data_IF_089422580106
#
_entry.id   IF_089422580106
#
_cell.length_a   1.000
_cell.length_b   1.000
_cell.length_c   1.000
_cell.angle_alpha   90.00
_cell.angle_beta   90.00
_cell.angle_gamma   90.00
#
_symmetry.space_group_name_H-M   'P 1'
#
loop_
_entity.id
_entity.type
_entity.pdbx_description
1 polymer ?
#
# COMPACT_ATOMS: atom_id res chain seq x y z
N UNK A 1 -2.21 16.93 -0.25
CA UNK A 1 -2.87 15.60 -0.32
C UNK A 1 -2.96 15.19 -1.73
N UNK A 2 -2.29 14.15 -2.34
CA UNK A 2 -2.04 14.12 -3.45
C UNK A 2 -3.19 12.66 -3.74
N UNK A 3 -4.13 12.91 -4.27
CA UNK A 3 -5.07 11.85 -4.91
C UNK A 3 -4.39 10.55 -6.02
N UNK A 4 -4.65 9.73 -5.22
CA UNK A 4 -4.44 8.33 -6.22
C UNK A 4 -5.99 7.92 -6.96
N UNK A 5 -6.34 8.67 -7.76
CA UNK A 5 -7.92 9.36 -8.61
C UNK A 5 -8.86 9.68 -7.20
N UNK A 6 -9.54 8.36 -6.71
CA UNK A 6 -11.04 9.01 -6.21
C UNK A 6 -11.15 8.13 -4.47
N UNK A 7 -9.87 7.65 -4.53
CA UNK A 7 -9.63 6.52 -2.90
C UNK A 7 -8.33 7.41 -2.47
N UNK A 8 -8.57 7.11 -1.06
CA UNK A 8 -7.77 7.88 0.04
C UNK A 8 -6.58 6.46 -0.12
N UNK A 9 -5.58 6.79 -0.30
CA UNK A 9 -4.24 6.12 -0.47
C UNK A 9 -4.55 4.38 0.97
N UNK A 10 -4.90 5.00 2.66
CA UNK A 10 -5.54 4.91 3.45
C UNK A 10 -7.02 3.37 3.26
N UNK A 11 -7.43 3.37 2.33
CA UNK A 11 -8.46 2.70 1.87
C UNK A 11 -7.85 1.50 0.91
N UNK A 12 -6.88 2.06 0.33
CA UNK A 12 -6.52 1.25 -0.96
C UNK A 12 -5.43 0.31 -0.19
N UNK A 13 -4.29 0.85 0.75
CA UNK A 13 -3.89 0.15 1.96
C UNK A 13 -4.75 -0.99 2.75
N UNK A 14 -5.63 -0.55 3.33
CA UNK A 14 -6.49 -1.53 3.84
C UNK A 14 -6.84 -2.40 3.14
N UNK A 15 -7.50 -2.45 1.84
CA UNK A 15 -7.97 -3.39 0.77
C UNK A 15 -6.52 -4.50 0.37
N UNK A 16 -5.51 -3.91 0.50
CA UNK A 16 -4.37 -4.74 0.42
C UNK A 16 -3.86 -5.26 1.25
N UNK A 17 -4.35 -5.30 2.81
CA UNK A 17 -4.15 -5.78 4.32
C UNK A 17 -5.06 -7.07 4.13
N UNK A 18 -6.18 -6.78 3.64
CA UNK A 18 -6.76 -8.05 3.57
C UNK A 18 -7.26 -9.06 2.50
N UNK A 19 -6.28 -8.44 1.47
CA UNK A 19 -5.77 -9.85 0.08
C UNK A 19 -4.86 -10.27 0.79
N UNK A 20 -4.24 -9.73 2.05
CA UNK A 20 -2.67 -10.52 2.61
C UNK A 20 -1.51 -9.95 2.17
N UNK A 21 -1.93 -8.61 2.07
CA UNK A 21 -0.36 -7.45 1.67
C UNK A 21 0.20 -7.31 3.14
N UNK A 22 0.96 -7.67 3.49
CA UNK A 22 1.86 -6.67 4.75
C UNK A 22 2.65 -5.52 4.41
N UNK A 23 2.35 -4.18 5.56
CA UNK A 23 3.09 -3.15 5.13
C UNK A 23 4.36 -3.14 5.98
N UNK A 24 5.20 -3.05 4.72
CA UNK A 24 6.95 -3.48 5.46
C UNK A 24 7.76 -2.24 5.51
N UNK A 25 7.22 -0.95 5.00
CA UNK A 25 8.14 0.08 5.16
C UNK A 25 7.29 1.55 4.72
N UNK A 26 7.62 2.60 5.31
CA UNK A 26 6.60 4.07 4.97
C UNK A 26 7.82 4.81 4.44
N UNK A 27 8.10 5.45 3.38
CA UNK A 27 8.96 6.58 3.47
C UNK A 27 7.93 7.83 2.49
N UNK A 28 7.49 9.13 3.60
CA UNK A 28 7.14 10.09 2.80
C UNK A 28 5.23 9.54 2.81
N UNK A 29 5.10 10.21 1.84
CA UNK A 29 3.80 9.84 1.50
C UNK A 29 4.05 8.39 0.48
N UNK A 30 4.63 7.60 0.49
CA UNK A 30 4.72 5.92 -0.21
C UNK A 30 4.77 5.01 1.13
N UNK A 31 3.45 4.07 0.73
CA UNK A 31 3.91 3.16 1.68
C UNK A 31 4.16 1.84 0.67
N UNK A 32 4.97 1.03 1.35
CA UNK A 32 5.63 -0.16 0.75
C UNK A 32 4.76 -1.11 1.28
N UNK A 33 4.39 -2.11 0.36
CA UNK A 33 3.75 -3.26 0.90
C UNK A 33 4.12 -4.91 0.24
N UNK A 34 4.31 -5.83 0.89
CA UNK A 34 4.43 -6.75 0.69
C UNK A 34 4.29 -8.24 0.83
N UNK A 35 4.04 -9.08 -0.11
CA UNK A 35 2.97 -10.21 0.42
C UNK A 35 3.92 -11.43 0.61
N UNK A 36 3.90 -12.31 1.53
CA UNK A 36 4.48 -13.60 2.27
C UNK A 36 4.33 -14.49 1.27
N UNK A 37 5.07 -14.58 0.40
CA UNK A 37 5.14 -16.04 -0.71
C UNK A 37 5.02 -14.73 -2.10
N UNK A 38 5.32 -13.92 -2.21
CA UNK A 38 5.25 -12.92 -3.25
C UNK A 38 6.78 -12.37 -3.46
N UNK A 39 7.21 -12.57 -4.50
CA UNK A 39 8.59 -11.33 -4.62
C UNK A 39 8.09 -10.47 -5.25
N UNK A 40 6.80 -9.80 -5.14
CA UNK A 40 6.50 -8.62 -5.27
C UNK A 40 6.19 -7.44 -4.12
N UNK A 41 6.75 -6.48 -4.38
CA UNK A 41 6.70 -5.11 -3.61
C UNK A 41 5.54 -3.87 -4.56
N UNK A 42 4.49 -3.81 -3.58
CA UNK A 42 3.32 -2.84 -3.74
C UNK A 42 4.09 -1.72 -3.24
N UNK A 43 4.13 -0.28 -4.10
CA UNK A 43 4.41 1.02 -3.42
C UNK A 43 2.84 1.86 -4.00
N UNK A 44 2.39 2.21 -2.67
CA UNK A 44 0.88 3.22 -2.49
C UNK A 44 1.25 4.69 -2.26
N UNK A 45 0.64 5.63 -2.53
CA UNK A 45 1.02 7.23 -2.48
C UNK A 45 0.08 7.50 -1.33
N UNK A 46 0.29 8.26 -0.20
CA UNK A 46 -0.80 8.70 0.57
C UNK A 46 -0.86 10.13 0.21
#
# INVERSE_FOLDING_TARGET
MSRLGSYNGTQVIKAFQKAGWKITRQKGSHVILEKEGKEATLCIPV
#
